data_IF_327568112717
#
_entry.id   IF_327568112717
#
_cell.length_a   1.000
_cell.length_b   1.000
_cell.length_c   1.000
_cell.angle_alpha   90.00
_cell.angle_beta   90.00
_cell.angle_gamma   90.00
#
_symmetry.space_group_name_H-M   'P 1'
#
loop_
_entity.id
_entity.type
_entity.pdbx_description
1 polymer ?
#
# COMPACT_ATOMS: atom_id res chain seq x y z
N UNK A 1 23.94 10.37 -26.28
CA UNK A 1 22.88 10.85 -25.47
C UNK A 1 23.25 11.36 -24.67
N UNK A 2 23.09 12.97 -24.78
CA UNK A 2 23.20 13.85 -23.33
C UNK A 2 23.11 13.46 -22.35
N UNK A 3 23.60 14.57 -21.52
CA UNK A 3 23.14 14.16 -19.68
C UNK A 3 21.66 14.79 -19.79
N UNK A 4 21.08 15.64 -20.14
CA UNK A 4 20.06 16.41 -20.38
C UNK A 4 18.97 15.65 -21.22
N UNK A 5 19.10 14.58 -22.36
CA UNK A 5 18.41 13.85 -23.10
C UNK A 5 17.92 12.56 -21.71
N UNK A 6 19.22 12.10 -21.45
CA UNK A 6 19.07 11.02 -20.37
C UNK A 6 17.71 11.13 -19.13
N UNK A 7 18.19 12.70 -18.46
CA UNK A 7 17.25 13.15 -17.42
C UNK A 7 15.65 13.36 -18.12
N UNK A 8 15.26 13.68 -19.52
CA UNK A 8 14.30 13.95 -19.81
C UNK A 8 13.70 12.52 -20.19
N UNK A 9 14.15 11.81 -20.45
CA UNK A 9 14.20 10.08 -21.01
C UNK A 9 13.46 9.34 -19.62
N UNK A 10 13.97 9.79 -18.48
CA UNK A 10 13.55 9.30 -17.11
C UNK A 10 12.74 10.28 -16.60
N UNK A 11 12.37 10.85 -16.80
CA UNK A 11 11.19 11.71 -16.36
C UNK A 11 10.20 11.72 -17.20
N UNK A 12 10.18 11.18 -18.62
CA UNK A 12 9.06 10.70 -19.62
C UNK A 12 8.34 9.33 -18.29
N UNK A 13 9.36 8.39 -18.92
CA UNK A 13 9.36 7.01 -18.56
C UNK A 13 8.90 6.98 -17.19
N UNK A 14 9.03 7.99 -16.17
CA UNK A 14 9.15 8.14 -14.90
C UNK A 14 6.76 8.56 -14.68
N UNK A 15 6.54 9.20 -15.65
CA UNK A 15 5.29 10.05 -15.85
C UNK A 15 4.54 8.82 -16.73
N UNK A 16 4.83 8.22 -17.54
CA UNK A 16 4.49 7.27 -17.94
C UNK A 16 3.32 5.72 -17.27
N UNK A 17 4.87 5.41 -16.08
CA UNK A 17 4.84 4.35 -15.41
C UNK A 17 3.37 4.94 -14.41
N UNK A 18 3.47 6.45 -13.93
CA UNK A 18 2.84 6.64 -13.01
C UNK A 18 1.21 7.08 -13.56
N UNK A 19 1.17 7.10 -14.77
CA UNK A 19 -0.02 6.69 -15.62
C UNK A 19 -0.84 5.64 -15.51
N UNK A 20 0.01 4.77 -16.50
CA UNK A 20 -0.48 3.71 -16.29
C UNK A 20 -1.08 2.95 -15.56
N UNK A 21 -0.20 3.11 -14.12
CA UNK A 21 -0.55 2.43 -12.83
C UNK A 21 -1.81 3.19 -11.83
N UNK A 22 -1.84 4.11 -11.86
CA UNK A 22 -3.33 5.27 -12.02
C UNK A 22 -4.74 4.71 -12.91
N UNK A 23 -4.24 4.54 -13.96
CA UNK A 23 -5.30 3.81 -15.18
C UNK A 23 -5.71 1.98 -14.45
N UNK A 24 -4.59 1.31 -14.37
CA UNK A 24 -4.87 0.13 -13.37
C UNK A 24 -5.37 0.09 -12.18
N UNK A 25 -5.11 1.04 -11.29
CA UNK A 25 -6.22 0.96 -9.84
C UNK A 25 -7.46 1.42 -10.31
N UNK A 26 -7.72 2.55 -11.11
CA UNK A 26 -9.14 2.75 -11.66
C UNK A 26 -9.97 1.30 -11.74
N UNK A 27 -9.28 0.84 -13.05
CA UNK A 27 -9.79 -0.32 -13.89
C UNK A 27 -10.46 -1.20 -12.42
N UNK A 28 -9.31 -1.76 -11.66
CA UNK A 28 -9.82 -2.33 -10.47
C UNK A 28 -10.90 -1.71 -9.55
N UNK A 29 -10.75 -0.79 -9.39
CA UNK A 29 -11.71 0.14 -8.50
C UNK A 29 -13.36 -0.06 -9.45
N UNK A 30 -13.40 0.53 -10.63
CA UNK A 30 -14.44 0.13 -11.24
C UNK A 30 -15.00 -0.54 -11.72
N UNK A 31 -14.05 -2.42 -11.56
CA UNK A 31 -14.54 -4.06 -11.59
C UNK A 31 -15.11 -4.12 -9.76
N UNK A 32 -14.84 -3.90 -8.90
CA UNK A 32 -15.22 -3.86 -7.71
C UNK A 32 -16.67 -3.07 -7.51
N UNK A 33 -16.95 -1.85 -8.15
CA UNK A 33 -17.84 -1.25 -8.39
C UNK A 33 -18.86 -1.39 -9.46
N UNK A 34 -18.38 -2.92 -9.79
CA UNK A 34 -19.62 -3.33 -10.94
C UNK A 34 -20.14 -2.60 -12.00
N UNK A 35 -18.92 -1.76 -12.31
CA UNK A 35 -18.85 -1.16 -13.54
C UNK A 35 -17.76 -1.42 -14.94
N UNK A 36 -18.75 -1.10 -16.33
CA UNK A 36 -17.94 -1.10 -17.39
C UNK A 36 -16.49 -1.02 -16.83
N UNK A 37 -15.59 -2.05 -17.46
CA UNK A 37 -13.65 -1.54 -17.27
C UNK A 37 -13.83 -1.74 -18.68
N UNK A 38 -13.09 -1.10 -19.85
CA UNK A 38 -11.87 -0.85 -20.78
C UNK A 38 -10.45 -1.00 -20.30
N UNK A 39 -9.82 -2.26 -19.90
CA UNK A 39 -8.48 -2.20 -19.76
C UNK A 39 -8.16 -3.71 -20.28
N UNK A 40 -7.43 -3.79 -21.20
CA UNK A 40 -7.33 -5.54 -21.98
C UNK A 40 -5.74 -5.65 -21.59
N UNK A 41 -5.16 -4.68 -20.76
CA UNK A 41 -3.62 -4.57 -20.37
C UNK A 41 -3.37 -6.68 -20.01
N UNK A 42 -2.02 -6.93 -19.92
CA UNK A 42 -1.64 -7.64 -19.28
C UNK A 42 -1.95 -7.90 -17.70
N UNK A 43 -1.27 -6.63 -17.03
CA UNK A 43 -1.38 -6.49 -15.94
C UNK A 43 -2.78 -6.24 -15.38
N UNK A 44 -3.82 -6.24 -15.84
CA UNK A 44 -5.11 -6.06 -15.96
C UNK A 44 -5.55 -7.84 -15.85
N UNK A 45 -4.91 -8.46 -16.96
CA UNK A 45 -5.47 -9.70 -16.89
C UNK A 45 -5.17 -10.26 -15.70
N UNK A 46 -3.92 -9.79 -15.27
CA UNK A 46 -3.07 -10.36 -13.97
C UNK A 46 -3.98 -10.31 -12.75
N UNK A 47 -4.39 -9.37 -12.44
CA UNK A 47 -5.50 -8.98 -11.45
C UNK A 47 -6.70 -9.76 -11.74
N UNK A 48 -7.39 -9.96 -12.83
CA UNK A 48 -8.55 -11.04 -12.97
C UNK A 48 -8.17 -12.31 -12.52
N UNK A 49 -6.58 -12.82 -12.93
CA UNK A 49 -6.33 -14.13 -12.52
C UNK A 49 -6.59 -14.10 -10.96
N UNK A 50 -5.89 -13.14 -10.05
CA UNK A 50 -5.74 -12.74 -8.87
C UNK A 50 -7.06 -13.09 -8.13
N UNK A 51 -7.93 -12.36 -8.07
CA UNK A 51 -9.53 -12.19 -8.12
C UNK A 51 -9.96 -13.51 -8.07
N UNK A 52 -9.79 -14.11 -8.89
CA UNK A 52 -10.31 -15.81 -9.39
C UNK A 52 -9.69 -16.70 -7.81
N UNK A 53 -8.29 -16.46 -8.14
CA UNK A 53 -7.80 -17.50 -7.32
C UNK A 53 -7.89 -16.99 -6.01
N UNK A 54 -7.97 -16.04 -5.42
CA UNK A 54 -7.61 -15.24 -4.49
C UNK A 54 -8.93 -14.74 -3.51
N UNK A 55 -9.97 -14.19 -3.98
CA UNK A 55 -11.08 -13.43 -3.90
C UNK A 55 -12.33 -14.49 -3.78
N UNK A 56 -12.57 -14.87 -5.43
CA UNK A 56 -13.89 -15.91 -5.52
C UNK A 56 -14.20 -16.22 -4.49
N UNK A 57 -15.49 -16.00 -4.04
CA UNK A 57 -15.71 -17.55 -3.02
C UNK A 57 -14.75 -17.89 -2.00
N UNK A 58 -14.16 -17.15 -1.36
CA UNK A 58 -12.93 -17.01 0.28
C UNK A 58 -13.24 -15.61 0.87
N UNK A 59 -13.32 -14.43 -0.07
CA UNK A 59 -13.29 -13.25 0.52
C UNK A 59 -14.34 -12.08 -0.15
N UNK A 60 -14.92 -11.31 0.77
CA UNK A 60 -15.86 -10.37 0.64
C UNK A 60 -15.34 -9.20 0.12
N UNK A 61 -15.72 -8.57 -1.06
CA UNK A 61 -15.02 -7.05 -1.28
C UNK A 61 -15.86 -6.36 -0.20
N UNK A 62 -14.92 -5.59 0.61
CA UNK A 62 -15.13 -4.72 1.81
C UNK A 62 -15.67 -3.43 1.32
N UNK A 63 -14.47 -3.06 1.01
CA UNK A 63 -13.77 -1.37 0.53
C UNK A 63 -12.79 -0.80 -0.52
N UNK A 64 -13.24 0.06 -1.28
CA UNK A 64 -12.15 -0.18 -2.71
C UNK A 64 -11.68 1.27 -2.21
N UNK A 65 -10.44 1.79 -2.57
CA UNK A 65 -10.10 2.94 -2.96
C UNK A 65 -11.07 4.09 -0.63
N UNK A 66 -10.55 3.31 -0.23
CA UNK A 66 -11.23 3.93 1.18
C UNK A 66 -10.42 4.73 2.05
N UNK A 67 -10.90 6.35 1.90
CA UNK A 67 -9.72 7.47 2.48
C UNK A 67 -10.44 7.42 3.94
N UNK A 68 -9.15 6.78 4.83
CA UNK A 68 -9.23 6.75 5.81
C UNK A 68 -8.44 7.50 6.83
N UNK A 69 -8.58 7.88 8.05
CA UNK A 69 -7.79 9.62 8.66
C UNK A 69 -7.01 9.04 10.38
N UNK A 70 -6.52 9.49 10.84
CA UNK A 70 -6.50 9.89 12.44
C UNK A 70 -6.22 11.24 12.81
N UNK A 71 -7.35 11.98 13.10
CA UNK A 71 -6.43 13.30 13.77
C UNK A 71 -5.83 13.52 14.92
N UNK A 72 -5.61 12.83 15.77
CA UNK A 72 -4.77 12.83 16.47
C UNK A 72 -3.09 13.39 15.99
N UNK A 73 -2.60 12.15 14.33
CA UNK A 73 -1.48 12.04 14.42
C UNK A 73 -1.25 12.97 13.28
N UNK A 74 -2.53 14.00 12.63
CA UNK A 74 -2.71 14.12 11.15
C UNK A 74 -2.05 13.81 10.08
N UNK A 75 -2.73 12.17 9.97
CA UNK A 75 -2.68 11.67 8.83
C UNK A 75 -3.56 11.03 8.65
N UNK A 76 -3.94 11.15 7.08
CA UNK A 76 -4.70 10.49 6.37
C UNK A 76 -4.10 9.61 5.19
N UNK A 77 -4.73 8.08 4.12
CA UNK A 77 -4.20 7.57 3.26
C UNK A 77 -5.75 7.31 2.55
N UNK A 78 -5.28 6.59 1.28
CA UNK A 78 -6.35 5.50 0.48
C UNK A 78 -5.82 4.37 0.70
N UNK A 79 -6.93 3.42 0.89
CA UNK A 79 -6.42 2.27 1.18
C UNK A 79 -6.91 1.38 0.18
N UNK A 80 -6.27 0.72 -0.99
CA UNK A 80 -6.63 0.25 -2.55
C UNK A 80 -7.71 -0.62 -2.15
N UNK A 81 -7.48 -1.58 -1.17
CA UNK A 81 -8.76 -2.78 -1.00
C UNK A 81 -8.85 -3.34 0.71
N UNK A 82 -9.85 -3.50 0.93
CA UNK A 82 -10.33 -4.33 1.94
C UNK A 82 -10.73 -5.20 1.58
N UNK A 83 -10.84 -6.45 1.95
CA UNK A 83 -11.54 -7.71 1.97
C UNK A 83 -12.15 -8.33 3.51
N UNK A 84 -13.55 -9.19 3.56
CA UNK A 84 -13.65 -9.20 4.74
C UNK A 84 -13.54 -10.79 4.62
N UNK A 85 -13.60 -11.39 5.67
CA UNK A 85 -13.23 -12.70 5.84
C UNK A 85 -14.31 -13.06 6.98
N UNK A 86 -14.62 -14.21 6.84
CA UNK A 86 -15.18 -15.00 7.75
C UNK A 86 -14.69 -16.19 8.44
N UNK A 87 -13.98 -16.46 9.81
CA UNK A 87 -12.84 -17.54 10.50
C UNK A 87 -13.87 -18.16 10.65
N UNK A 88 -12.85 -19.43 10.97
CA UNK A 88 -13.63 -20.99 11.25
C UNK A 88 -14.60 -20.92 12.61
N UNK A 89 -13.90 -19.88 13.24
CA UNK A 89 -14.79 -19.52 14.37
C UNK A 89 -16.47 -18.32 14.19
N UNK A 90 -16.36 -17.99 13.14
CA UNK A 90 -17.43 -17.45 12.88
C UNK A 90 -17.33 -15.98 12.88
N UNK A 91 -15.85 -15.30 13.20
CA UNK A 91 -15.46 -14.46 13.58
C UNK A 91 -15.37 -13.76 12.57
N UNK A 92 -15.84 -11.95 11.95
CA UNK A 92 -15.52 -11.38 11.07
C UNK A 92 -13.81 -10.51 11.06
N UNK A 93 -13.00 -11.16 10.44
CA UNK A 93 -11.73 -10.23 10.34
C UNK A 93 -11.29 -9.70 8.52
N UNK A 94 -10.33 -8.93 8.37
CA UNK A 94 -10.50 -8.10 7.54
C UNK A 94 -9.01 -8.19 6.56
N UNK A 95 -8.62 -8.28 5.47
CA UNK A 95 -7.59 -8.55 4.53
C UNK A 95 -7.52 -6.90 4.10
N UNK A 96 -6.22 -6.45 4.20
CA UNK A 96 -5.87 -5.34 3.44
C UNK A 96 -4.69 -5.60 1.99
N UNK A 97 -5.29 -4.93 1.11
CA UNK A 97 -4.37 -6.37 -0.57
C UNK A 97 -4.32 -4.03 -1.05
N UNK A 98 -3.00 -4.14 -1.40
CA UNK A 98 -2.59 -2.61 -2.00
C UNK A 98 -1.66 -3.48 -3.46
N UNK A 99 -2.55 -2.58 -4.69
CA UNK A 99 -1.73 -2.75 -6.01
C UNK A 99 -0.68 -1.77 -6.09
N UNK A 100 0.41 -2.70 -6.71
CA UNK A 100 1.60 -1.92 -7.09
C UNK A 100 2.30 -2.30 -8.54
N UNK A 101 2.20 -1.92 -9.72
CA UNK A 101 2.67 -1.83 -10.62
C UNK A 101 3.95 -1.45 -11.14
N UNK A 102 4.80 -2.78 -10.54
CA UNK A 102 5.87 -2.60 -10.21
C UNK A 102 6.63 -4.07 -11.14
N UNK A 103 7.85 -3.89 -11.61
CA UNK A 103 8.85 -5.10 -11.69
C UNK A 103 8.69 -6.10 -10.41
N UNK A 104 8.56 -5.74 -9.50
CA UNK A 104 9.51 -6.81 -7.78
C UNK A 104 9.34 -5.32 -6.99
N UNK A 105 9.64 -6.78 -5.82
CA UNK A 105 9.54 -5.88 -4.72
C UNK A 105 11.24 -6.37 -3.81
N UNK A 106 11.74 -5.14 -3.88
CA UNK A 106 13.14 -5.00 -3.28
C UNK A 106 13.10 -5.08 -1.96
N UNK A 107 13.72 -6.13 -1.36
CA UNK A 107 13.96 -6.86 -0.01
C UNK A 107 15.27 -6.00 0.76
N UNK A 108 16.02 -5.79 0.10
CA UNK A 108 17.53 -5.40 0.59
C UNK A 108 17.76 -3.86 -0.13
N UNK A 109 18.74 -2.84 0.83
CA UNK A 109 19.62 -2.30 0.00
C UNK A 109 20.42 -1.75 1.14
N UNK A 110 21.73 -1.96 0.53
CA UNK A 110 23.16 -2.25 1.11
C UNK A 110 23.43 -0.81 1.23
N UNK A 111 23.17 -0.05 0.89
CA UNK A 111 23.91 1.89 0.78
C UNK A 111 22.63 2.27 1.51
N UNK A 112 21.81 2.47 1.95
CA UNK A 112 20.89 3.09 2.37
C UNK A 112 19.71 2.43 3.85
N UNK A 113 19.76 3.02 5.08
CA UNK A 113 18.88 2.36 5.81
C UNK A 113 17.61 4.02 5.81
N UNK A 114 17.00 3.36 6.60
CA UNK A 114 15.51 4.09 6.93
C UNK A 114 16.15 4.95 7.73
N UNK A 115 15.47 5.97 7.95
CA UNK A 115 15.57 7.01 9.09
C UNK A 115 15.29 6.99 10.57
N UNK A 116 15.83 7.67 11.74
CA UNK A 116 15.63 7.02 12.81
C UNK A 116 14.29 7.47 12.97
N UNK A 117 13.24 6.88 13.44
CA UNK A 117 13.82 5.88 14.77
C UNK A 117 13.99 4.19 14.24
N UNK A 118 13.40 4.14 13.27
CA UNK A 118 13.36 2.59 12.07
C UNK A 118 14.89 2.44 11.50
N UNK A 119 15.84 3.00 11.64
CA UNK A 119 17.29 2.87 10.81
C UNK A 119 17.85 1.42 10.43
N UNK A 120 17.28 0.47 11.53
CA UNK A 120 17.47 -1.04 11.38
C UNK A 120 16.72 -1.62 10.10
N UNK A 121 15.56 -0.77 9.31
CA UNK A 121 15.00 -1.25 8.02
C UNK A 121 16.25 -0.86 7.18
N UNK A 122 16.34 -1.38 5.97
CA UNK A 122 16.75 -1.13 4.52
C UNK A 122 15.60 0.13 4.22
N UNK A 123 16.43 0.85 3.35
CA UNK A 123 15.55 1.82 2.74
C UNK A 123 15.41 1.16 1.12
N UNK A 124 14.09 0.81 1.27
CA UNK A 124 13.66 0.02 -0.19
C UNK A 124 12.08 -0.02 -0.33
N UNK A 125 11.81 -0.13 -1.05
CA UNK A 125 10.17 -0.45 -1.58
C UNK A 125 9.49 -1.20 -0.56
N UNK A 126 10.06 -2.49 -0.39
CA UNK A 126 9.44 -3.37 0.44
C UNK A 126 8.97 -3.01 2.10
N UNK A 127 10.06 -2.55 2.66
CA UNK A 127 9.77 -1.55 3.79
C UNK A 127 8.74 -0.53 4.03
N UNK A 128 8.51 0.20 2.87
CA UNK A 128 8.25 1.37 2.43
C UNK A 128 6.77 0.97 2.61
N UNK A 129 6.21 0.22 1.45
CA UNK A 129 4.58 -0.27 1.53
C UNK A 129 4.12 -1.26 2.83
N UNK A 130 5.34 -1.94 3.38
CA UNK A 130 5.07 -2.53 4.53
C UNK A 130 4.38 -1.83 5.93
N UNK A 131 5.42 -0.43 5.90
CA UNK A 131 5.07 0.54 6.84
C UNK A 131 3.68 1.38 6.96
N UNK A 132 3.55 1.47 5.22
CA UNK A 132 1.97 2.25 4.61
C UNK A 132 1.28 0.90 5.22
N UNK A 133 0.81 -0.22 4.91
CA UNK A 133 -0.19 -0.96 5.44
C UNK A 133 -0.26 -1.60 6.24
N UNK A 134 0.93 -1.41 7.45
CA UNK A 134 1.01 -1.17 8.62
C UNK A 134 0.69 -0.11 9.60
N UNK A 135 0.55 1.04 8.95
CA UNK A 135 -0.07 2.73 8.73
C UNK A 135 -1.88 2.56 9.39
N UNK A 136 -1.95 1.74 8.20
CA UNK A 136 -3.42 1.58 7.42
C UNK A 136 -4.27 0.98 8.25
N UNK A 137 -3.38 -0.66 9.02
CA UNK A 137 -3.65 -1.44 9.99
C UNK A 137 -4.04 -0.66 11.26
N UNK A 138 -2.95 0.15 11.86
CA UNK A 138 -3.41 1.18 13.02
C UNK A 138 -4.52 2.03 13.01
N UNK A 139 -4.99 2.24 12.09
CA UNK A 139 -5.63 3.46 12.01
C UNK A 139 -6.87 2.90 12.02
N UNK A 140 -7.66 1.39 11.24
CA UNK A 140 -8.49 0.59 11.23
C UNK A 140 -8.45 0.56 12.59
N UNK A 141 -7.68 -0.49 12.67
CA UNK A 141 -7.75 -0.78 14.37
C UNK A 141 -8.36 -0.25 15.61
N UNK A 142 -7.84 1.32 15.68
CA UNK A 142 -8.02 2.51 16.58
C UNK A 142 -9.18 2.99 16.03
N UNK A 143 -9.43 2.94 14.87
CA UNK A 143 -10.57 4.27 15.07
C UNK A 143 -11.89 3.62 14.32
N UNK A 144 -11.81 2.45 13.63
CA UNK A 144 -12.92 1.77 13.31
C UNK A 144 -13.15 0.43 13.85
N UNK A 145 -12.72 -0.31 14.47
CA UNK A 145 -13.25 -1.10 15.34
C UNK A 145 -12.91 -2.39 14.24
N UNK A 146 -12.34 -2.13 13.52
CA UNK A 146 -11.83 -3.38 12.55
C UNK A 146 -10.55 -3.90 12.87
N UNK A 147 -10.61 -5.48 12.78
CA UNK A 147 -9.85 -6.38 12.84
C UNK A 147 -8.94 -7.07 12.22
N UNK A 148 -7.17 -6.54 11.41
CA UNK A 148 -6.92 -6.98 10.39
C UNK A 148 -6.08 -8.05 10.50
N UNK A 149 -6.44 -8.94 9.60
CA UNK A 149 -5.85 -10.44 9.81
C UNK A 149 -4.65 -10.92 8.65
N UNK A 150 -4.44 -9.76 8.22
CA UNK A 150 -3.44 -9.90 6.89
C UNK A 150 -3.61 -8.95 5.89
N UNK A 151 -2.14 -8.30 5.52
CA UNK A 151 -1.80 -7.64 4.58
C UNK A 151 -0.84 -7.49 3.76
N UNK A 152 -1.02 -7.35 2.20
CA UNK A 152 -0.79 -8.21 1.10
C UNK A 152 -0.26 -7.22 0.12
N UNK A 153 0.66 -6.87 -0.67
CA UNK A 153 0.95 -6.23 -1.65
C UNK A 153 0.80 -7.61 -2.90
N UNK A 154 0.31 -6.43 -4.37
CA UNK A 154 -0.08 -7.48 -5.40
C UNK A 154 1.07 -6.84 -6.67
N UNK A 155 1.62 -7.52 -7.03
CA UNK A 155 2.09 -6.92 -8.02
C UNK A 155 1.96 -7.19 -9.49
N UNK A 156 1.94 -6.26 -10.27
CA UNK A 156 0.95 -6.53 -11.25
C UNK A 156 1.69 -5.79 -12.46
N UNK A 157 2.60 -6.42 -13.27
CA UNK A 157 3.66 -5.78 -14.10
C UNK A 157 3.66 -6.75 -15.39
N UNK A 158 3.60 -6.14 -16.81
CA UNK A 158 3.36 -6.58 -18.00
C UNK A 158 4.39 -7.56 -17.95
N UNK A 159 5.64 -7.03 -17.68
CA UNK A 159 6.49 -7.94 -17.77
C UNK A 159 7.25 -9.08 -16.85
N UNK A 160 6.26 -8.70 -16.30
CA UNK A 160 5.76 -10.56 -15.14
C UNK A 160 4.95 -11.42 -16.20
N UNK A 161 5.40 -12.49 -15.61
CA UNK A 161 4.36 -14.07 -16.57
C UNK A 161 3.33 -14.17 -15.72
N UNK A 162 2.68 -13.50 -14.44
CA UNK A 162 1.74 -13.57 -13.60
C UNK A 162 2.06 -12.77 -12.98
N UNK A 163 0.66 -11.95 -11.82
CA UNK A 163 0.74 -11.32 -10.42
C UNK A 163 1.36 -11.98 -9.90
N UNK A 164 2.57 -11.52 -8.74
CA UNK A 164 3.18 -11.84 -7.69
C UNK A 164 2.50 -11.22 -5.83
N UNK A 165 1.95 -11.93 -5.17
CA UNK A 165 1.45 -11.66 -4.20
C UNK A 165 2.23 -11.85 -3.17
N UNK A 166 2.59 -10.79 -2.34
CA UNK A 166 3.59 -10.63 -1.40
C UNK A 166 3.00 -10.37 0.03
N UNK A 167 3.23 -11.65 1.27
CA UNK A 167 2.51 -10.92 2.29
C UNK A 167 3.67 -10.01 3.38
N UNK A 168 2.89 -9.03 3.81
CA UNK A 168 3.23 -7.68 4.82
C UNK A 168 3.56 -8.22 6.09
N UNK A 169 4.86 -7.90 6.95
CA UNK A 169 5.00 -8.37 7.96
C UNK A 169 4.10 -7.84 8.97
N UNK A 170 4.20 -7.96 9.93
CA UNK A 170 3.33 -6.97 11.14
C UNK A 170 4.53 -6.12 11.41
N UNK A 171 4.39 -4.80 11.86
CA UNK A 171 4.93 -4.10 11.79
C UNK A 171 5.07 -2.65 12.66
N UNK A 172 3.60 -3.12 13.81
CA UNK A 172 3.40 -2.35 14.37
C UNK A 172 3.95 -1.73 15.25
N UNK A 173 5.21 -2.07 16.19
CA UNK A 173 5.61 -1.62 16.67
C UNK A 173 7.01 -0.43 15.73
N UNK A 174 7.04 -0.68 15.36
CA UNK A 174 7.56 1.00 14.04
C UNK A 174 6.76 1.70 13.94
N UNK A 175 5.55 1.43 13.56
CA UNK A 175 4.69 2.40 13.24
C UNK A 175 3.98 3.38 15.05
N UNK A 176 4.20 2.11 16.11
CA UNK A 176 3.75 3.02 17.04
C UNK A 176 5.16 3.87 17.65
N UNK A 177 6.34 3.52 17.22
CA UNK A 177 7.30 4.11 17.31
C UNK A 177 7.80 5.52 16.44
N UNK A 178 7.40 5.62 15.30
CA UNK A 178 7.35 6.69 14.73
C UNK A 178 6.35 7.59 14.73
N UNK A 179 4.60 7.01 14.96
CA UNK A 179 3.71 8.00 15.79
C UNK A 179 4.51 8.46 17.34
N UNK A 180 5.06 7.78 18.20
CA UNK A 180 5.76 7.91 18.95
C UNK A 180 6.49 9.73 18.95
N UNK A 181 7.38 9.24 18.12
CA UNK A 181 8.09 10.19 17.57
C UNK A 181 7.64 11.61 16.98
N UNK A 182 6.91 11.26 16.01
CA UNK A 182 5.89 12.34 15.87
C UNK A 182 5.46 13.57 17.20
N UNK A 183 4.90 12.49 17.66
CA UNK A 183 3.98 13.52 18.81
C UNK A 183 5.23 14.42 19.65
N UNK A 184 6.51 13.25 19.98
CA UNK A 184 7.42 14.35 20.49
C UNK A 184 8.25 15.24 19.96
N UNK A 185 8.19 15.36 18.69
CA UNK A 185 8.79 16.69 17.52
C UNK A 185 7.19 17.46 17.92
N UNK A 186 6.28 17.52 17.74
CA UNK A 186 4.90 18.30 17.87
C UNK A 186 4.68 18.82 19.14
N UNK A 187 5.13 17.91 20.11
CA UNK A 187 5.02 19.29 21.75
C UNK A 187 6.19 19.90 21.87
N UNK A 188 7.19 19.12 21.52
CA UNK A 188 9.02 20.25 21.74
C UNK A 188 8.80 21.47 20.32
N UNK A 189 7.84 21.39 19.48
CA UNK A 189 7.82 22.65 18.60
C UNK A 189 6.70 23.73 19.57
N UNK A 190 5.37 23.22 20.04
CA UNK A 190 4.88 24.32 20.76
C UNK A 190 5.06 24.51 22.04
N UNK A 191 6.20 24.02 23.09
CA UNK A 191 6.91 24.51 23.96
C UNK A 191 8.03 25.76 23.82
N UNK A 192 8.33 26.34 22.72
CA UNK A 192 8.95 27.20 22.16
C UNK A 192 8.35 28.57 22.29
N UNK A 193 8.62 29.27 23.57
CA UNK A 193 8.04 30.52 23.48
C UNK A 193 8.50 31.34 21.93
N UNK A 194 7.89 31.73 20.92
CA UNK A 194 7.93 32.53 19.94
C UNK A 194 9.03 33.77 20.39
N UNK A 195 9.93 34.23 19.90
CA UNK A 195 10.42 35.22 19.67
C UNK A 195 10.27 36.14 18.86
#
# INVERSE_FOLDING_TARGET
MSKEEIKEQWKQNGQEASSMGTHLHKSIELYYNQEPVNNDSPEYQYFLDFDKVHVQGKMEPYRTEWEVYDEDIKLAGSIDKVYKIITDDGSEKYMIYDWKRSKGIKETNNFESAYPPIEHLPNCNKWQYSLQLNTYKYMLEKNYGIEIEGMYLVVLHPNNKSYIRVTVPNMQEEVKTLIYNYNLSVNNKKSKPGD
#
